data_IF_770468420202
#
_entry.id   IF_770468420202
#
_cell.length_a   1.000
_cell.length_b   1.000
_cell.length_c   1.000
_cell.angle_alpha   90.00
_cell.angle_beta   90.00
_cell.angle_gamma   90.00
#
_symmetry.space_group_name_H-M   'P 1'
#
loop_
_entity.id
_entity.type
_entity.pdbx_description
1 polymer ?
#
# COMPACT_ATOMS: atom_id res chain seq x y z
N UNK A 1 25.04 -8.87 -1.99
CA UNK A 1 24.77 -7.47 -0.88
C UNK A 1 23.94 -6.38 -1.94
N UNK A 2 22.92 -6.09 -1.96
CA UNK A 2 22.72 -4.43 -3.10
C UNK A 2 23.08 -3.68 -1.86
N UNK A 3 23.92 -2.85 -2.68
CA UNK A 3 24.43 -1.72 -2.10
C UNK A 3 23.45 -0.45 -2.26
N UNK A 4 22.53 0.01 -1.08
CA UNK A 4 21.48 1.08 -0.78
C UNK A 4 22.81 2.35 -1.14
N UNK A 5 21.61 2.99 -2.37
CA UNK A 5 22.12 4.63 -2.44
C UNK A 5 21.86 5.25 -1.41
N UNK A 6 22.82 6.08 -0.76
CA UNK A 6 22.86 7.41 -0.39
C UNK A 6 22.69 8.62 -1.08
N UNK A 7 21.49 9.46 -0.77
CA UNK A 7 21.42 10.60 -1.38
C UNK A 7 21.67 12.00 -0.41
N UNK A 8 22.42 12.86 -1.32
CA UNK A 8 22.04 14.07 -0.72
C UNK A 8 20.39 14.65 -0.27
N UNK A 9 20.26 15.28 0.60
CA UNK A 9 19.17 16.24 0.65
C UNK A 9 18.58 17.31 -0.31
N UNK A 10 19.68 17.73 -1.17
CA UNK A 10 20.02 18.44 -2.28
C UNK A 10 19.29 17.69 -3.64
N UNK A 11 19.00 16.36 -3.39
CA UNK A 11 18.76 15.45 -4.73
C UNK A 11 17.46 15.34 -5.11
N UNK A 12 16.92 15.91 -6.40
CA UNK A 12 15.74 15.75 -6.73
C UNK A 12 15.13 13.97 -6.93
N UNK A 13 15.69 12.89 -6.32
CA UNK A 13 15.55 11.41 -6.56
C UNK A 13 14.67 11.72 -5.55
N UNK A 14 14.95 12.80 -3.84
CA UNK A 14 13.73 11.96 -2.98
C UNK A 14 12.23 12.45 -3.15
N UNK A 15 11.72 13.03 -4.04
CA UNK A 15 10.59 12.96 -4.11
C UNK A 15 9.96 11.86 -5.06
N UNK A 16 10.59 11.88 -5.83
CA UNK A 16 10.69 10.27 -6.82
C UNK A 16 10.06 9.30 -5.86
N UNK A 17 11.17 9.28 -4.62
CA UNK A 17 10.93 8.11 -3.69
C UNK A 17 9.38 7.98 -3.16
N UNK A 18 9.24 9.11 -2.51
CA UNK A 18 8.06 9.82 -1.84
C UNK A 18 6.70 9.06 -2.59
N UNK A 19 6.83 9.33 -3.89
CA UNK A 19 5.67 8.93 -4.81
C UNK A 19 5.87 7.87 -5.28
N UNK A 20 6.65 6.81 -5.16
CA UNK A 20 6.64 4.96 -5.22
C UNK A 20 6.49 4.64 -3.86
N UNK A 21 6.87 5.19 -2.66
CA UNK A 21 5.97 5.15 -1.29
C UNK A 21 4.52 5.27 -1.51
N UNK A 22 4.22 6.12 -1.67
CA UNK A 22 2.82 6.53 -1.75
C UNK A 22 1.92 5.85 -3.00
N UNK A 23 2.27 5.67 -3.70
CA UNK A 23 1.35 4.67 -4.74
C UNK A 23 1.78 3.45 -4.40
N UNK A 24 3.07 2.50 -3.28
CA UNK A 24 2.84 1.47 -3.00
C UNK A 24 1.75 1.62 -1.83
N UNK A 25 1.22 2.89 -0.73
CA UNK A 25 0.49 2.74 0.06
C UNK A 25 -0.75 2.44 -0.37
N UNK A 26 -1.13 3.37 -1.19
CA UNK A 26 -2.74 3.41 -2.25
C UNK A 26 -3.05 1.94 -3.06
N UNK A 27 -2.11 1.28 -3.35
CA UNK A 27 -2.45 -0.13 -3.89
C UNK A 27 -2.13 -1.21 -2.46
N UNK A 28 -1.95 -0.89 -1.44
CA UNK A 28 -1.86 -1.72 -0.29
C UNK A 28 -3.32 -1.79 0.25
N UNK A 29 -3.86 -0.04 0.28
CA UNK A 29 -5.06 0.18 0.74
C UNK A 29 -6.15 -0.42 -0.61
N UNK A 30 -6.07 -0.30 -1.66
CA UNK A 30 -7.24 -0.57 -2.17
C UNK A 30 -7.03 -2.53 -2.29
N UNK A 31 -5.80 -2.77 -2.26
CA UNK A 31 -6.27 -4.56 -1.94
C UNK A 31 -6.86 -5.13 -0.35
N UNK A 32 -6.54 -4.16 0.40
CA UNK A 32 -6.61 -4.86 1.97
C UNK A 32 -8.65 -4.00 1.48
N UNK A 33 -8.85 -3.28 0.89
CA UNK A 33 -10.28 -2.89 0.70
C UNK A 33 -11.22 -3.87 0.10
N UNK A 34 -10.59 -4.46 -1.04
CA UNK A 34 -11.14 -5.32 -1.73
C UNK A 34 -11.57 -6.51 -1.47
N UNK A 35 -10.24 -6.67 -0.68
CA UNK A 35 -10.36 -8.63 0.44
C UNK A 35 -11.07 -8.59 1.69
N UNK A 36 -11.57 -7.18 2.31
CA UNK A 36 -12.30 -7.15 3.10
C UNK A 36 -13.72 -7.11 2.36
N UNK A 37 -14.20 -6.15 1.47
CA UNK A 37 -15.44 -6.45 0.98
C UNK A 37 -15.73 -7.76 0.48
N UNK A 38 -14.92 -8.78 -0.58
CA UNK A 38 -14.88 -9.73 -1.21
C UNK A 38 -16.14 -10.68 -0.76
N UNK A 39 -16.31 -11.00 0.84
CA UNK A 39 -17.10 -11.34 1.50
C UNK A 39 -18.43 -11.25 1.43
N UNK A 40 -18.83 -9.87 0.83
CA UNK A 40 -20.42 -9.83 0.41
C UNK A 40 -20.44 -9.55 -1.45
N UNK A 41 -21.31 -10.54 -1.16
CA UNK A 41 -21.41 -10.50 -3.15
C UNK A 41 -22.66 -9.63 -2.94
N UNK A 42 -22.95 -9.04 -4.06
CA UNK A 42 -23.92 -7.95 -4.61
C UNK A 42 -25.23 -9.09 -5.00
N UNK A 43 -24.60 -9.41 -6.31
CA UNK A 43 -25.51 -10.27 -6.64
C UNK A 43 -25.97 -9.52 -7.64
N UNK A 44 -27.21 -9.86 -7.94
CA UNK A 44 -27.91 -9.47 -9.26
C UNK A 44 -29.27 -8.36 -8.40
N UNK A 45 -29.33 -6.80 -8.88
CA UNK A 45 -29.56 -5.76 -8.35
C UNK A 45 -31.31 -6.08 -8.33
N UNK A 46 -32.11 -7.47 -9.29
CA UNK A 46 -33.34 -7.90 -8.63
C UNK A 46 -33.33 -8.77 -7.77
N UNK A 47 -32.50 -8.96 -7.28
CA UNK A 47 -32.47 -10.33 -5.95
C UNK A 47 -33.11 -9.93 -5.09
N UNK A 48 -33.37 -10.44 -4.69
CA UNK A 48 -34.15 -10.71 -2.77
C UNK A 48 -32.91 -9.92 -2.18
N UNK A 49 -32.93 -9.37 -0.87
CA UNK A 49 -32.04 -8.64 -0.41
C UNK A 49 -30.70 -8.03 -0.39
N UNK A 50 -31.05 -7.65 -2.26
CA UNK A 50 -29.76 -6.79 -2.59
C UNK A 50 -29.65 -5.00 -1.79
N UNK A 51 -30.79 -4.66 -1.35
CA UNK A 51 -30.26 -3.69 -0.74
C UNK A 51 -29.43 -3.58 0.50
N UNK A 52 -30.26 -4.72 1.75
CA UNK A 52 -29.33 -5.00 2.82
C UNK A 52 -27.89 -5.32 2.60
N UNK A 53 -27.73 -6.01 1.40
CA UNK A 53 -26.05 -6.10 0.76
C UNK A 53 -25.37 -5.07 1.01
N UNK A 54 -26.14 -4.05 0.05
CA UNK A 54 -25.58 -2.67 -0.02
C UNK A 54 -25.28 -2.10 0.84
N UNK A 55 -26.44 -2.10 1.76
CA UNK A 55 -26.04 -0.99 3.30
C UNK A 55 -24.80 -1.95 4.05
N UNK A 56 -24.60 -3.10 4.25
CA UNK A 56 -23.91 -4.21 4.55
C UNK A 56 -22.09 -3.74 3.86
N UNK A 57 -22.14 -3.71 2.81
CA UNK A 57 -21.38 -3.45 1.75
C UNK A 57 -20.71 -1.73 2.28
N UNK A 58 -21.75 -0.75 2.11
CA UNK A 58 -21.33 0.82 2.57
C UNK A 58 -20.74 0.70 4.07
N UNK A 59 -21.57 0.21 5.08
CA UNK A 59 -20.71 0.59 6.26
C UNK A 59 -19.68 -0.62 6.37
N UNK A 60 -19.62 -1.92 5.60
CA UNK A 60 -18.01 -2.01 5.64
C UNK A 60 -16.58 -1.71 4.73
N UNK A 61 -17.08 -0.82 4.05
CA UNK A 61 -16.36 0.38 3.71
C UNK A 61 -15.96 1.19 4.16
N UNK A 62 -16.71 1.69 4.54
CA UNK A 62 -16.67 3.38 5.77
C UNK A 62 -15.95 2.54 6.92
N UNK A 63 -16.15 1.38 7.52
CA UNK A 63 -15.34 1.09 8.39
C UNK A 63 -13.63 0.79 8.55
N UNK A 64 -13.83 -0.03 7.24
CA UNK A 64 -12.52 -0.40 6.62
C UNK A 64 -11.65 1.10 5.87
N UNK A 65 -12.09 2.07 5.74
CA UNK A 65 -11.53 3.07 5.36
C UNK A 65 -11.15 4.19 7.10
N UNK A 66 -11.90 3.97 7.30
CA UNK A 66 -11.77 4.72 8.78
C UNK A 66 -10.52 3.86 9.34
N UNK A 67 -10.83 2.52 9.17
CA UNK A 67 -9.75 1.85 9.95
C UNK A 67 -8.22 1.55 9.80
N UNK A 68 -8.18 2.00 8.13
CA UNK A 68 -6.56 2.52 6.88
C UNK A 68 -6.25 3.55 7.53
N UNK A 69 -7.32 4.52 8.09
CA UNK A 69 -7.00 6.02 8.37
C UNK A 69 -6.08 6.55 9.69
N UNK A 70 -5.82 5.09 10.93
CA UNK A 70 -5.66 5.39 12.21
C UNK A 70 -4.45 5.17 11.87
N UNK A 71 -3.82 6.07 13.63
CA UNK A 71 -2.03 5.56 13.75
C UNK A 71 -1.43 4.14 13.19
N UNK A 72 -2.05 3.17 13.31
CA UNK A 72 -1.88 1.79 13.17
C UNK A 72 -1.66 1.81 11.67
N UNK A 73 -2.63 1.76 11.02
CA UNK A 73 -2.13 1.38 9.08
C UNK A 73 -1.90 3.20 8.55
N UNK A 74 -2.18 4.22 9.18
CA UNK A 74 -1.76 5.64 8.80
C UNK A 74 -0.46 5.85 7.05
N UNK A 75 0.30 6.07 7.61
CA UNK A 75 1.43 5.94 6.15
C UNK A 75 2.45 4.86 6.87
N UNK A 76 2.29 3.80 7.55
CA UNK A 76 2.86 2.50 7.58
C UNK A 76 2.98 1.49 6.71
N UNK A 77 3.76 1.38 5.97
CA UNK A 77 3.67 0.49 4.89
C UNK A 77 4.22 -0.97 5.22
N UNK A 78 4.88 -0.94 6.55
CA UNK A 78 4.84 -2.23 6.83
C UNK A 78 3.67 -2.98 7.75
N UNK A 79 2.62 -2.37 8.17
CA UNK A 79 1.73 -2.51 8.78
C UNK A 79 0.47 -2.87 7.76
N UNK A 80 0.53 -2.06 6.40
CA UNK A 80 0.05 -2.41 5.67
C UNK A 80 0.12 -3.93 5.04
N UNK A 81 1.35 -3.68 4.72
CA UNK A 81 1.76 -5.11 3.98
C UNK A 81 1.54 -6.24 4.97
N UNK A 82 2.05 -6.12 5.83
CA UNK A 82 1.32 -7.74 6.92
C UNK A 82 -0.24 -8.01 7.12
N UNK A 83 -0.79 -5.98 7.14
CA UNK A 83 -2.64 -6.77 6.86
C UNK A 83 -2.93 -7.33 5.41
N UNK A 84 -1.55 -6.71 4.23
CA UNK A 84 -2.75 -7.38 2.88
C UNK A 84 -2.05 -8.98 3.04
N UNK A 85 -0.82 -9.64 3.60
CA UNK A 85 -0.50 -10.86 3.52
C UNK A 85 -1.20 -11.52 4.33
N UNK A 86 -1.86 -10.84 5.36
CA UNK A 86 -2.84 -11.79 6.38
C UNK A 86 -4.25 -11.56 5.61
N UNK A 87 -4.53 -11.05 4.76
CA UNK A 87 -5.51 -11.03 4.03
C UNK A 87 -5.50 -11.59 2.52
N UNK A 88 -4.73 -12.45 2.60
CA UNK A 88 -4.38 -13.58 1.13
C UNK A 88 -3.36 -12.60 0.21
N UNK A 89 -2.66 -11.81 0.17
CA UNK A 89 -2.24 -10.83 -0.54
C UNK A 89 -0.66 -11.93 -0.83
N UNK A 90 -0.42 -12.68 -2.21
CA UNK A 90 0.73 -13.20 -2.75
C UNK A 90 1.49 -12.37 -3.46
N UNK A 91 2.85 -11.95 -2.60
CA UNK A 91 3.80 -11.24 -3.24
C UNK A 91 5.01 -12.12 -3.66
N UNK A 92 6.06 -11.03 -4.18
CA UNK A 92 6.82 -11.91 -4.89
C UNK A 92 8.38 -12.47 -3.77
N UNK A 93 7.72 -11.70 -2.74
CA UNK A 93 9.17 -11.72 -1.79
C UNK A 93 8.09 -11.75 -0.07
N UNK A 94 8.55 -12.35 1.02
CA UNK A 94 7.99 -12.47 1.55
C UNK A 94 8.02 -10.91 2.58
N UNK A 95 9.25 -10.70 2.55
CA UNK A 95 9.65 -9.33 3.42
C UNK A 95 10.52 -8.59 3.10
N UNK A 96 9.89 -8.08 1.64
CA UNK A 96 11.46 -7.10 0.95
C UNK A 96 11.83 -6.34 1.67
N UNK A 97 13.26 -6.22 1.47
CA UNK A 97 14.24 -5.57 2.03
C UNK A 97 14.52 -4.03 2.16
N UNK A 98 13.57 -3.60 1.02
CA UNK A 98 13.35 -2.35 0.83
C UNK A 98 11.93 -1.74 1.10
N UNK A 99 11.28 -2.52 1.48
CA UNK A 99 9.92 -2.11 2.76
C UNK A 99 10.10 -0.94 3.54
N UNK A 100 11.02 -1.45 4.69
CA UNK A 100 11.23 -0.68 6.14
C UNK A 100 12.04 0.53 5.43
N UNK A 101 12.72 0.97 4.61
CA UNK A 101 13.64 1.78 4.08
C UNK A 101 12.38 3.05 3.29
N UNK A 102 11.48 2.18 2.63
CA UNK A 102 10.34 2.82 2.37
C UNK A 102 9.18 3.16 3.09
N UNK A 103 8.84 2.67 4.09
CA UNK A 103 8.56 3.09 5.60
C UNK A 103 9.00 4.10 6.05
N UNK A 104 10.34 4.15 6.51
CA UNK A 104 10.59 5.37 7.00
C UNK A 104 10.77 6.68 5.94
N UNK A 105 10.72 6.49 4.50
CA UNK A 105 10.57 7.76 4.08
C UNK A 105 9.66 8.69 3.90
N UNK A 106 8.10 7.11 4.24
CA UNK A 106 6.72 7.83 4.27
C UNK A 106 6.55 8.55 5.66
N UNK A 107 7.04 7.93 6.84
CA UNK A 107 6.67 8.08 8.19
C UNK A 107 7.50 9.50 8.78
N UNK A 108 8.13 9.93 7.75
CA UNK A 108 8.98 11.28 8.15
C UNK A 108 9.74 11.79 9.23
N UNK A 109 10.42 10.12 9.60
CA UNK A 109 12.04 9.91 9.76
C UNK A 109 13.13 11.27 9.39
N UNK A 110 12.64 10.93 8.08
CA UNK A 110 13.20 11.91 7.29
C UNK A 110 12.53 13.00 6.47
N UNK A 111 11.44 13.41 6.81
CA UNK A 111 10.51 14.57 6.33
C UNK A 111 11.22 15.15 4.70
N UNK A 112 10.61 13.93 3.93
CA UNK A 112 10.73 14.03 2.54
C UNK A 112 10.15 15.36 1.78
N UNK A 113 9.16 15.96 2.47
CA UNK A 113 8.57 17.23 2.40
C UNK A 113 9.23 18.29 2.35
N UNK A 114 10.17 18.21 3.58
CA UNK A 114 10.97 19.38 4.19
C UNK A 114 12.37 19.19 4.09
N UNK A 115 13.23 19.03 3.28
CA UNK A 115 14.34 17.69 3.91
C UNK A 115 15.46 19.05 4.77
N UNK A 116 15.82 18.31 5.82
CA UNK A 116 16.71 19.23 6.79
C UNK A 116 18.17 18.91 5.77
N UNK A 117 18.88 20.15 5.49
CA UNK A 117 20.25 20.31 5.18
C UNK A 117 21.12 19.39 5.69
N UNK A 118 21.93 18.98 4.54
CA UNK A 118 22.95 18.07 5.53
C UNK A 118 22.61 16.73 6.10
N UNK A 119 21.29 16.12 5.46
CA UNK A 119 20.31 14.87 5.98
C UNK A 119 20.96 13.75 4.51
N UNK A 120 21.49 12.58 5.31
CA UNK A 120 21.95 11.58 3.83
C UNK A 120 20.32 10.51 4.25
N UNK A 121 19.93 9.85 3.50
CA UNK A 121 18.94 9.08 3.35
C UNK A 121 19.67 7.58 2.61
N UNK A 122 18.85 6.68 2.67
CA UNK A 122 18.36 5.45 2.39
C UNK A 122 17.95 5.80 1.18
N UNK A 123 17.96 5.04 -0.39
CA UNK A 123 16.92 5.03 -1.38
C UNK A 123 16.98 3.68 -1.77
N UNK A 124 16.32 3.19 -2.13
CA UNK A 124 16.27 2.11 -2.98
C UNK A 124 17.21 2.01 -4.22
N UNK A 125 17.39 0.55 -4.92
CA UNK A 125 18.81 0.76 -5.62
C UNK A 125 17.46 0.66 -6.97
N UNK A 126 18.13 0.50 -8.36
CA UNK A 126 17.39 0.35 -9.45
C UNK A 126 16.35 -0.73 -9.54
N UNK A 127 17.22 -1.60 -9.65
CA UNK A 127 16.49 -3.14 -8.99
C UNK A 127 15.53 -2.94 -7.73
N UNK A 128 15.87 -2.87 -7.16
CA UNK A 128 14.23 -2.51 -5.44
C UNK A 128 13.22 -1.71 -6.36
N UNK A 129 14.23 -0.78 -7.28
CA UNK A 129 12.90 0.13 -7.73
C UNK A 129 11.68 -0.53 -8.70
N UNK A 130 12.34 -0.87 -9.46
CA UNK A 130 11.84 -2.01 -10.64
C UNK A 130 11.12 -3.28 -9.50
N UNK A 131 11.02 -3.80 -8.42
CA UNK A 131 10.62 -4.47 -7.49
C UNK A 131 9.18 -3.82 -6.98
N UNK A 132 9.57 -2.68 -6.75
CA UNK A 132 8.42 -2.03 -5.64
C UNK A 132 7.44 -1.94 -6.88
N UNK A 133 8.16 -1.46 -8.47
CA UNK A 133 6.54 -1.38 -9.23
C UNK A 133 6.17 -2.20 -10.10
N UNK A 134 6.99 -3.58 -10.24
CA UNK A 134 6.08 -4.77 -9.95
C UNK A 134 5.10 -5.54 -8.78
N UNK A 135 5.58 -4.99 -7.49
CA UNK A 135 4.68 -5.56 -6.72
C UNK A 135 3.07 -4.41 -6.15
N UNK A 136 3.58 -3.02 -6.60
CA UNK A 136 2.68 -2.03 -6.81
C UNK A 136 1.24 -2.60 -8.12
N UNK A 137 1.67 -3.08 -9.39
CA UNK A 137 1.48 -3.75 -10.68
C UNK A 137 0.59 -5.00 -10.17
N UNK A 138 1.33 -5.97 -8.99
CA UNK A 138 0.49 -7.59 -8.54
C UNK A 138 -0.28 -6.69 -7.54
N UNK A 139 -0.37 -5.66 -6.51
CA UNK A 139 -1.64 -5.72 -5.44
C UNK A 139 -2.80 -5.42 -6.62
N UNK A 140 -2.41 -4.37 -7.75
CA UNK A 140 -3.82 -3.66 -8.35
C UNK A 140 -4.28 -5.02 -8.86
N UNK A 141 -3.55 -5.90 -9.94
CA UNK A 141 -4.10 -6.92 -10.29
C UNK A 141 -4.69 -7.81 -9.13
N UNK A 142 -4.07 -8.22 -8.15
CA UNK A 142 -5.10 -8.89 -7.13
C UNK A 142 -5.83 -8.37 -6.79
N UNK A 143 -6.39 -7.20 -6.40
CA UNK A 143 -7.15 -6.73 -6.17
C UNK A 143 -8.26 -6.31 -6.80
N UNK A 144 -8.16 -5.64 -8.39
CA UNK A 144 -9.20 -6.18 -9.24
C UNK A 144 -9.89 -7.41 -9.65
N UNK A 145 -8.65 -8.50 -9.60
CA UNK A 145 -9.56 -9.98 -9.41
C UNK A 145 -10.37 -10.06 -8.59
N UNK A 146 -10.44 -9.62 -7.08
CA UNK A 146 -11.06 -9.80 -6.09
C UNK A 146 -12.58 -9.05 -5.96
N UNK A 147 -12.25 -7.78 -6.99
CA UNK A 147 -13.74 -7.43 -7.11
C UNK A 147 -14.60 -7.89 -8.23
N UNK A 148 -13.63 -8.51 -9.49
CA UNK A 148 -14.65 -9.07 -10.38
C UNK A 148 -15.15 -10.35 -9.58
N UNK A 149 -14.72 -10.83 -8.62
CA UNK A 149 -15.22 -12.22 -8.37
C UNK A 149 -16.96 -12.22 -7.21
N UNK A 150 -16.76 -10.81 -6.96
CA UNK A 150 -18.70 -10.14 -6.10
C UNK A 150 -19.33 -9.89 -7.56
#
# INVERSE_FOLDING_TARGET
MAASRQLDSTDFLAPRFALKAHALELALRAFILAARLQSIRLGDHRASGHFERLEEYGEKFETTRRELATKKFGHNLENLWREAVCLGYVSLEDVPSWLEMLSKLQTGEYELRYPKPATVYEVPTPSEETAIEAEVDRLLDQASSRNRAT
#
